data_IF_710185323570
#
_entry.id   IF_710185323570
#
_cell.length_a   1.000
_cell.length_b   1.000
_cell.length_c   1.000
_cell.angle_alpha   90.00
_cell.angle_beta   90.00
_cell.angle_gamma   90.00
#
_symmetry.space_group_name_H-M   'P 1'
#
loop_
_entity.id
_entity.type
_entity.pdbx_description
1 polymer ?
#
# COMPACT_ATOMS: atom_id res chain seq x y z
N UNK A 1 23.66 -8.53 9.54
CA UNK A 1 22.70 -8.31 9.55
C UNK A 1 21.21 -9.03 10.17
N UNK A 2 20.67 -9.10 11.36
CA UNK A 2 20.18 -10.20 11.61
C UNK A 2 18.96 -10.30 10.97
N UNK A 3 18.73 -11.60 10.75
CA UNK A 3 17.41 -12.13 9.83
C UNK A 3 16.14 -11.91 10.37
N UNK A 4 15.88 -11.94 11.63
CA UNK A 4 14.91 -11.85 12.66
C UNK A 4 14.43 -10.60 12.80
N UNK A 5 14.87 -9.38 12.74
CA UNK A 5 15.18 -7.74 12.70
C UNK A 5 14.34 -7.50 11.20
N UNK A 6 15.13 -8.52 10.53
CA UNK A 6 14.72 -8.24 8.69
C UNK A 6 13.36 -8.55 8.96
N UNK A 7 12.58 -9.98 9.47
CA UNK A 7 11.72 -10.79 9.81
C UNK A 7 10.21 -9.28 10.09
N UNK A 8 11.04 -8.76 11.26
CA UNK A 8 10.20 -7.85 11.92
C UNK A 8 10.12 -6.36 11.77
N UNK A 9 10.71 -6.48 10.50
CA UNK A 9 10.89 -4.76 9.70
C UNK A 9 9.85 -4.05 9.14
N UNK A 10 9.02 -5.29 8.65
CA UNK A 10 7.65 -5.08 7.72
C UNK A 10 7.94 -5.40 6.39
N UNK A 11 9.09 -5.51 5.80
CA UNK A 11 9.15 -5.46 4.75
C UNK A 11 8.48 -6.68 3.89
N UNK A 12 7.75 -7.83 4.82
CA UNK A 12 7.54 -8.93 4.28
C UNK A 12 6.29 -8.81 4.24
N UNK A 13 5.48 -7.91 4.93
CA UNK A 13 4.07 -7.56 4.59
C UNK A 13 4.10 -6.23 3.61
N UNK A 14 4.74 -5.44 3.36
CA UNK A 14 4.83 -4.58 2.40
C UNK A 14 5.01 -5.41 0.84
N UNK A 15 6.33 -6.47 0.98
CA UNK A 15 6.21 -7.03 -0.49
C UNK A 15 4.67 -7.75 -0.68
N UNK A 16 4.36 -8.58 0.21
CA UNK A 16 2.93 -9.17 0.03
C UNK A 16 2.09 -8.56 -0.56
N UNK A 17 1.85 -7.41 -0.09
CA UNK A 17 0.57 -6.15 -0.01
C UNK A 17 1.25 -5.49 -1.42
N UNK A 18 2.49 -6.11 -2.28
CA UNK A 18 2.22 -4.88 -3.74
C UNK A 18 2.96 -3.45 -2.82
N UNK A 19 3.37 -3.29 -1.55
CA UNK A 19 3.39 -1.67 -1.92
C UNK A 19 4.94 -1.82 -1.45
N UNK A 20 6.04 -2.66 -1.38
CA UNK A 20 7.46 -3.19 -1.11
C UNK A 20 7.86 -1.80 -2.28
N UNK A 21 9.66 -1.27 -2.11
CA UNK A 21 9.97 -0.40 -3.02
C UNK A 21 11.04 -1.71 -3.88
N UNK A 22 11.20 -1.17 -4.97
CA UNK A 22 12.67 -1.96 -5.84
C UNK A 22 13.68 -2.14 -5.10
N UNK A 23 13.72 -1.62 -4.59
CA UNK A 23 15.12 -1.92 -3.41
C UNK A 23 15.21 -2.77 -2.36
N UNK A 24 13.78 -2.82 -1.59
CA UNK A 24 13.24 -3.75 -0.97
C UNK A 24 13.27 -4.92 -1.55
N UNK A 25 12.60 -5.70 -2.55
CA UNK A 25 11.87 -6.40 -3.41
C UNK A 25 13.21 -7.28 -3.92
N UNK A 26 14.62 -6.44 -4.16
CA UNK A 26 15.67 -7.08 -4.70
C UNK A 26 16.95 -7.62 -3.59
N UNK A 27 17.12 -7.03 -1.98
CA UNK A 27 17.00 -7.24 -0.91
C UNK A 27 16.17 -8.83 -0.74
N UNK A 28 14.97 -8.54 -0.52
CA UNK A 28 14.36 -9.43 -0.12
C UNK A 28 14.69 -10.91 -1.44
N UNK A 29 14.88 -10.92 -2.41
CA UNK A 29 15.02 -11.80 -3.54
C UNK A 29 16.69 -12.48 -3.34
N UNK A 30 17.69 -11.66 -2.84
CA UNK A 30 18.82 -11.76 -2.38
C UNK A 30 19.06 -13.12 -0.75
N UNK A 31 18.21 -12.27 -0.04
CA UNK A 31 17.72 -13.22 1.10
C UNK A 31 17.15 -14.14 1.52
N UNK A 32 16.21 -14.49 0.30
CA UNK A 32 15.38 -15.66 0.01
C UNK A 32 16.34 -16.31 -0.10
N UNK A 33 17.27 -16.62 -1.23
CA UNK A 33 18.40 -17.71 -1.36
C UNK A 33 18.72 -17.83 -0.23
N UNK A 34 19.25 -17.34 0.46
CA UNK A 34 20.54 -17.52 1.74
C UNK A 34 19.72 -17.65 2.98
N UNK A 35 18.23 -17.84 3.26
CA UNK A 35 17.69 -18.40 4.50
C UNK A 35 16.13 -18.53 4.00
N UNK A 36 16.16 -19.62 4.11
CA UNK A 36 14.51 -20.36 4.31
C UNK A 36 13.78 -19.85 4.91
N UNK A 37 14.10 -19.31 6.06
CA UNK A 37 13.29 -19.11 7.58
C UNK A 37 11.86 -17.77 6.68
N UNK A 38 12.48 -16.99 6.03
CA UNK A 38 11.94 -15.98 5.12
C UNK A 38 10.83 -16.71 4.34
N UNK A 39 10.85 -17.90 3.83
CA UNK A 39 9.96 -18.61 2.95
C UNK A 39 8.80 -19.16 4.00
N UNK A 40 9.18 -19.12 5.33
CA UNK A 40 8.14 -19.66 6.54
C UNK A 40 7.55 -18.32 6.80
N UNK A 41 8.11 -17.72 7.41
CA UNK A 41 7.70 -16.00 7.49
C UNK A 41 6.95 -15.37 6.58
N UNK A 42 6.89 -15.65 5.35
CA UNK A 42 5.93 -15.28 4.03
C UNK A 42 4.79 -16.26 3.95
N UNK A 43 4.88 -17.41 3.94
CA UNK A 43 4.07 -18.48 3.99
C UNK A 43 2.77 -18.11 5.40
N UNK A 44 3.46 -17.65 6.92
CA UNK A 44 2.43 -17.70 7.91
C UNK A 44 1.75 -16.21 7.22
N UNK A 45 2.45 -15.04 7.42
CA UNK A 45 2.07 -13.81 7.07
C UNK A 45 0.64 -13.62 5.80
N UNK A 46 1.31 -14.57 4.73
CA UNK A 46 0.00 -14.86 3.57
C UNK A 46 -1.27 -15.67 4.85
N UNK A 47 -1.02 -16.87 5.37
CA UNK A 47 -2.60 -17.53 5.83
C UNK A 47 -3.00 -16.34 6.80
N UNK A 48 -1.94 -15.65 7.70
CA UNK A 48 -2.88 -14.24 8.68
C UNK A 48 -3.81 -13.56 7.36
N UNK A 49 -3.00 -12.84 6.61
CA UNK A 49 -3.54 -12.19 5.97
C UNK A 49 -4.96 -13.00 4.81
N UNK A 50 -4.96 -14.41 4.65
CA UNK A 50 -6.30 -14.95 4.78
C UNK A 50 -7.06 -15.28 5.12
N UNK A 51 -6.93 -15.14 6.52
CA UNK A 51 -7.85 -15.12 7.47
C UNK A 51 -8.67 -13.80 7.68
N UNK A 52 -7.87 -12.88 7.72
CA UNK A 52 -7.79 -11.62 8.07
C UNK A 52 -8.81 -11.22 6.60
N UNK A 53 -8.86 -11.40 5.34
CA UNK A 53 -9.20 -10.91 4.34
C UNK A 53 -10.71 -11.71 4.17
N UNK A 54 -11.13 -12.70 5.03
CA UNK A 54 -12.29 -12.90 5.52
C UNK A 54 -12.90 -13.47 3.71
N UNK A 55 -12.36 -13.93 3.25
CA UNK A 55 -12.63 -14.34 1.64
C UNK A 55 -13.69 -14.97 1.53
N UNK A 56 -15.25 -14.40 2.20
CA UNK A 56 -16.32 -14.85 1.38
C UNK A 56 -16.41 -14.07 -0.26
N UNK A 57 -15.57 -15.02 -1.15
CA UNK A 57 -15.50 -15.47 -2.67
C UNK A 57 -17.05 -14.65 -3.26
N UNK A 58 -17.31 -13.27 -3.51
CA UNK A 58 -18.44 -13.09 -3.91
C UNK A 58 -18.98 -14.16 -5.30
N UNK A 59 -19.78 -14.83 -4.92
CA UNK A 59 -20.46 -15.97 -5.44
C UNK A 59 -20.62 -15.77 -7.09
N UNK A 60 -19.82 -14.76 -7.48
CA UNK A 60 -18.66 -15.05 -9.07
C UNK A 60 -18.11 -15.59 -9.61
N UNK A 61 -17.30 -16.63 -8.10
CA UNK A 61 -16.35 -17.39 -8.32
C UNK A 61 -16.69 -18.50 -9.56
N UNK A 62 -17.70 -19.38 -9.53
CA UNK A 62 -18.25 -20.26 -10.51
C UNK A 62 -17.91 -19.84 -11.89
N UNK A 63 -18.26 -18.69 -12.40
CA UNK A 63 -18.49 -18.17 -13.18
C UNK A 63 -17.24 -17.82 -13.98
N UNK A 64 -15.99 -17.87 -13.21
CA UNK A 64 -14.34 -17.35 -13.32
C UNK A 64 -14.10 -18.74 -13.65
N UNK A 65 -14.40 -19.80 -12.36
CA UNK A 65 -13.59 -21.12 -12.54
C UNK A 65 -14.08 -21.95 -14.43
N UNK A 66 -15.35 -21.97 -14.33
CA UNK A 66 -15.94 -22.47 -15.91
C UNK A 66 -15.10 -21.59 -17.14
N UNK A 67 -14.60 -20.09 -16.97
CA UNK A 67 -14.13 -19.29 -17.87
C UNK A 67 -12.86 -19.79 -18.51
N UNK A 68 -11.84 -20.34 -16.58
CA UNK A 68 -10.56 -20.78 -16.74
C UNK A 68 -10.34 -22.18 -17.23
N UNK A 69 -12.07 -22.92 -16.81
CA UNK A 69 -11.69 -24.65 -17.70
C UNK A 69 -12.00 -24.38 -18.95
N UNK A 70 -12.49 -23.28 -19.61
CA UNK A 70 -12.81 -23.18 -21.12
C UNK A 70 -11.35 -22.84 -21.90
N UNK A 71 -10.67 -21.70 -20.97
CA UNK A 71 -9.50 -21.29 -21.56
C UNK A 71 -8.12 -22.80 -21.87
N UNK A 72 -8.39 -23.37 -20.77
CA UNK A 72 -7.27 -24.46 -20.35
C UNK A 72 -7.75 -25.34 -21.47
N UNK A 73 -9.12 -25.26 -21.96
CA UNK A 73 -9.41 -26.60 -23.15
C UNK A 73 -8.82 -26.35 -24.45
N UNK A 74 -8.90 -24.87 -24.79
CA UNK A 74 -8.99 -24.17 -25.92
C UNK A 74 -7.51 -24.03 -26.22
N UNK A 75 -7.03 -24.20 -25.34
CA UNK A 75 -5.00 -23.99 -25.66
C UNK A 75 -4.63 -25.20 -27.10
N UNK A 76 -5.31 -26.15 -26.94
CA UNK A 76 -5.11 -27.07 -28.09
C UNK A 76 -5.71 -26.84 -29.05
N UNK A 77 -6.38 -25.62 -29.47
CA UNK A 77 -6.72 -25.48 -30.92
C UNK A 77 -7.53 -24.12 -30.90
N UNK A 78 -6.24 -22.82 -30.68
CA UNK A 78 -7.04 -21.60 -31.44
C UNK A 78 -5.22 -20.90 -31.73
N UNK A 79 -4.72 -21.37 -33.11
CA UNK A 79 -3.68 -19.89 -33.76
C UNK A 79 -4.92 -18.45 -34.23
N UNK A 80 -5.04 -18.02 -33.25
CA UNK A 80 -5.57 -16.85 -33.51
C UNK A 80 -5.04 -16.45 -34.68
N UNK A 81 -6.01 -16.35 -35.93
CA UNK A 81 -5.45 -15.44 -37.01
C UNK A 81 -5.74 -14.10 -36.94
N UNK A 82 -4.53 -13.47 -36.75
CA UNK A 82 -4.68 -11.73 -36.24
C UNK A 82 -4.99 -11.13 -37.63
N UNK A 83 -5.89 -10.76 -38.03
CA UNK A 83 -6.50 -10.03 -39.23
C UNK A 83 -5.27 -8.35 -39.26
N UNK A 84 -4.41 -8.61 -39.61
CA UNK A 84 -3.42 -7.45 -40.04
C UNK A 84 -4.05 -6.96 -40.93
N UNK A 85 -4.65 -5.88 -40.93
CA UNK A 85 -5.28 -5.06 -41.99
C UNK A 85 -4.24 -4.26 -42.73
N UNK A 86 -3.44 -4.57 -43.42
CA UNK A 86 -2.60 -3.70 -44.45
C UNK A 86 -3.16 -2.79 -45.35
N UNK A 87 -3.94 -1.80 -44.96
CA UNK A 87 -4.21 -0.94 -45.80
C UNK A 87 -2.85 0.09 -46.71
N UNK A 88 -2.63 -0.57 -47.98
CA UNK A 88 -2.01 -0.26 -48.93
C UNK A 88 -2.92 1.31 -49.64
N UNK A 89 -2.30 2.19 -50.16
CA UNK A 89 -2.42 3.63 -50.28
C UNK A 89 -3.31 3.78 -51.40
N UNK A 90 -5.24 3.90 -52.11
CA UNK A 90 -5.18 4.62 -52.71
C UNK A 90 -6.55 5.75 -52.27
N UNK A 91 -6.19 6.67 -52.87
CA UNK A 91 -7.08 7.71 -52.63
C UNK A 91 -8.31 7.73 -53.08
N UNK A 92 -9.62 8.11 -52.70
CA UNK A 92 -10.74 10.00 -53.35
C UNK A 92 -11.49 9.65 -52.02
N UNK A 93 -11.58 11.23 -52.15
CA UNK A 93 -12.55 11.70 -50.84
C UNK A 93 -13.61 11.20 -51.12
N UNK A 94 -14.22 11.29 -49.26
CA UNK A 94 -15.70 12.61 -49.32
C UNK A 94 -16.13 12.59 -48.02
N UNK A 95 -16.60 13.48 -47.38
CA UNK A 95 -17.49 13.59 -46.28
C UNK A 95 -18.32 13.33 -45.47
N UNK A 96 -18.44 12.58 -44.58
CA UNK A 96 -18.95 12.23 -43.32
C UNK A 96 -18.65 12.17 -41.71
N UNK A 97 -19.03 13.08 -41.06
CA UNK A 97 -19.69 12.81 -39.80
C UNK A 97 -18.59 11.90 -38.96
N UNK A 98 -17.86 12.79 -38.04
CA UNK A 98 -17.74 12.74 -36.66
C UNK A 98 -16.69 11.29 -36.22
N UNK A 99 -15.57 12.15 -35.81
CA UNK A 99 -14.78 11.01 -34.98
C UNK A 99 -14.08 11.85 -34.32
N UNK A 100 -14.08 12.18 -32.75
CA UNK A 100 -13.09 12.91 -31.93
C UNK A 100 -11.95 11.44 -31.90
N UNK A 101 -10.99 12.66 -32.25
CA UNK A 101 -9.49 12.34 -32.36
C UNK A 101 -9.28 12.56 -30.22
N UNK A 102 -9.75 11.48 -29.89
CA UNK A 102 -9.03 11.42 -28.20
C UNK A 102 -7.57 11.29 -28.48
N UNK A 103 -7.16 12.54 -28.36
CA UNK A 103 -6.03 12.94 -27.79
C UNK A 103 -5.87 12.58 -26.14
N UNK A 104 -4.68 11.54 -25.46
CA UNK A 104 -4.20 11.09 -24.77
C UNK A 104 -3.58 12.25 -24.08
N UNK A 105 -4.32 13.36 -23.62
CA UNK A 105 -3.73 14.19 -22.82
C UNK A 105 -2.93 13.28 -21.60
N UNK A 106 -1.65 13.35 -21.70
CA UNK A 106 -0.70 12.69 -20.46
C UNK A 106 -0.52 13.59 -18.99
N UNK A 107 -1.85 13.37 -18.33
CA UNK A 107 -2.00 13.85 -17.41
C UNK A 107 -1.16 14.12 -16.28
N UNK A 108 -0.79 15.61 -16.48
CA UNK A 108 0.96 15.73 -15.75
C UNK A 108 0.60 14.99 -14.39
N UNK A 109 2.11 14.94 -13.82
CA UNK A 109 1.92 14.57 -12.53
C UNK A 109 1.59 15.01 -11.49
N UNK A 110 0.12 15.14 -10.95
CA UNK A 110 -0.12 16.09 -9.80
C UNK A 110 -0.09 15.46 -8.52
N UNK A 111 1.40 15.79 -8.46
CA UNK A 111 1.67 15.65 -6.82
C UNK A 111 1.26 16.38 -5.91
N UNK A 112 -0.07 16.39 -5.67
CA UNK A 112 -1.15 17.24 -4.83
C UNK A 112 -1.79 16.33 -4.50
N UNK A 113 -1.64 15.31 -3.84
CA UNK A 113 -2.35 14.14 -2.94
C UNK A 113 -3.57 15.20 -2.48
N UNK A 114 -4.90 14.87 -3.43
CA UNK A 114 -6.19 15.64 -2.77
C UNK A 114 -6.09 15.69 -1.36
N UNK A 115 -5.90 16.16 -0.46
CA UNK A 115 -6.11 16.19 0.58
C UNK A 115 -7.87 16.18 1.43
N UNK A 116 -7.88 15.09 1.44
CA UNK A 116 -9.62 15.37 1.80
C UNK A 116 -10.08 16.10 2.61
N UNK A 117 -11.28 16.90 3.15
CA UNK A 117 -11.24 18.08 3.95
C UNK A 117 -11.15 17.63 4.88
N UNK A 118 -11.18 16.76 6.22
CA UNK A 118 -11.16 16.09 6.91
C UNK A 118 -9.74 15.87 7.42
N UNK A 119 -8.77 16.05 6.70
CA UNK A 119 -7.59 16.07 7.33
C UNK A 119 -7.05 17.46 7.89
N UNK A 120 -7.66 18.52 8.31
CA UNK A 120 -6.88 19.76 8.56
C UNK A 120 -7.63 19.69 10.30
N UNK A 121 -8.56 18.89 10.49
CA UNK A 121 -9.23 19.21 11.53
C UNK A 121 -8.86 17.93 12.39
N UNK A 122 -7.89 16.89 11.83
CA UNK A 122 -6.77 15.83 12.70
C UNK A 122 -5.29 16.71 12.94
N UNK A 123 -5.18 17.75 12.08
CA UNK A 123 -3.98 18.64 12.73
C UNK A 123 -4.69 19.41 13.69
N UNK A 124 -5.31 20.03 13.35
CA UNK A 124 -6.02 21.11 14.82
C UNK A 124 -6.13 20.59 16.17
N UNK A 125 -6.65 19.23 16.30
CA UNK A 125 -7.13 18.30 17.56
C UNK A 125 -5.45 17.36 17.84
N UNK A 126 -4.80 17.55 17.09
CA UNK A 126 -3.01 17.25 17.45
C UNK A 126 -2.41 18.62 17.98
N UNK A 127 -2.62 19.61 17.79
CA UNK A 127 -2.17 20.93 18.46
C UNK A 127 -2.66 21.32 19.85
N UNK A 128 -4.17 20.84 19.89
CA UNK A 128 -4.50 21.34 21.08
C UNK A 128 -4.27 20.42 22.14
N UNK A 129 -3.78 19.18 21.77
CA UNK A 129 -3.16 18.00 22.29
C UNK A 129 -2.37 18.42 23.08
N UNK A 130 -1.43 19.01 22.05
CA UNK A 130 -0.24 19.06 22.17
C UNK A 130 0.25 20.48 23.55
N UNK A 131 -0.71 21.56 23.15
CA UNK A 131 -1.01 22.41 24.20
C UNK A 131 -1.08 21.96 25.51
N UNK A 132 -1.76 21.44 25.30
CA UNK A 132 -2.67 20.79 26.95
C UNK A 132 -1.34 20.12 28.04
N UNK A 133 -1.10 19.15 27.26
CA UNK A 133 0.06 18.38 27.09
C UNK A 133 1.09 19.64 28.18
N UNK A 134 1.52 20.33 27.27
CA UNK A 134 2.45 21.42 27.73
C UNK A 134 2.24 22.18 28.88
N UNK A 135 1.13 22.85 28.85
CA UNK A 135 0.02 23.02 30.19
C UNK A 135 0.54 22.04 31.61
N UNK A 136 0.29 20.71 31.36
CA UNK A 136 0.23 19.50 32.18
C UNK A 136 1.88 19.94 32.68
N UNK A 137 2.25 19.69 31.91
CA UNK A 137 3.67 19.98 32.06
C UNK A 137 4.46 20.58 33.06
N UNK A 138 4.15 22.16 32.73
CA UNK A 138 4.22 23.22 33.36
C UNK A 138 3.78 23.30 34.37
N UNK A 139 2.80 22.86 34.83
CA UNK A 139 1.81 22.94 35.86
C UNK A 139 2.56 21.94 36.56
N UNK A 140 3.03 20.87 36.56
CA UNK A 140 3.74 19.67 37.26
C UNK A 140 4.43 19.91 37.58
N UNK A 141 5.38 20.63 36.54
CA UNK A 141 7.06 21.41 37.02
C UNK A 141 6.96 22.18 38.57
N UNK A 142 6.02 23.29 38.72
CA UNK A 142 6.06 23.98 39.64
C UNK A 142 5.48 23.36 40.85
N UNK A 143 4.80 22.30 41.26
CA UNK A 143 4.39 21.95 41.87
C UNK A 143 5.30 20.94 42.37
N UNK A 144 6.15 20.30 41.46
CA UNK A 144 7.23 19.43 41.87
C UNK A 144 8.76 20.35 42.53
N UNK A 145 8.21 21.35 42.47
CA UNK A 145 9.51 22.39 43.34
C UNK A 145 8.43 22.47 44.64
N UNK A 146 7.97 22.91 45.35
CA UNK A 146 7.44 22.50 45.93
C UNK A 146 7.51 21.35 46.96
N UNK A 147 7.15 20.26 46.42
CA UNK A 147 7.66 19.31 46.92
C UNK A 147 8.84 18.64 47.49
N UNK A 148 9.68 19.44 46.34
CA UNK A 148 11.17 19.04 47.06
C UNK A 148 11.60 20.36 48.30
N UNK A 149 10.83 21.42 47.94
CA UNK A 149 10.79 22.31 49.31
C UNK A 149 10.63 21.75 50.80
N UNK A 150 9.88 21.03 50.52
CA UNK A 150 9.25 20.45 51.85
C UNK A 150 10.29 19.09 52.22
N UNK A 151 10.84 18.50 51.77
CA UNK A 151 11.12 17.49 51.60
C UNK A 151 13.10 18.08 52.17
N UNK A 152 13.18 19.24 51.04
CA UNK A 152 14.12 19.39 52.44
C UNK A 152 14.32 19.86 53.46
N UNK A 153 13.53 20.77 53.76
CA UNK A 153 13.03 21.32 55.28
C UNK A 153 12.53 20.15 56.26
N UNK A 154 11.96 18.81 56.16
CA UNK A 154 11.81 18.07 56.90
C UNK A 154 13.06 17.15 56.65
N UNK A 155 14.12 17.17 55.91
CA UNK A 155 15.29 16.32 55.85
C UNK A 155 16.57 17.04 56.86
N UNK A 156 15.90 18.09 57.62
CA UNK A 156 16.76 18.49 58.47
C UNK A 156 16.49 19.17 59.73
N UNK A 157 15.09 18.18 60.35
CA UNK A 157 14.92 18.33 61.55
C UNK A 157 15.04 16.61 62.23
#
# INVERSE_FOLDING_TARGET
MDINEYIESGVLEAYLTGTATEKEIQQLMFLKKNYPQIDIALSRIEMDLAQLSGISTPATGQKIEDDLKELTKSKHTRIVKLKVHTKESESTEEQTAGKSIQFIEIEDTSKYMRVKKTWKWRIIGILILMALLLGLIIYFYLENQQMKEQLENHAFY
#
